data_IF_355549077007
#
_entry.id   IF_355549077007
#
_cell.length_a   1.000
_cell.length_b   1.000
_cell.length_c   1.000
_cell.angle_alpha   90.00
_cell.angle_beta   90.00
_cell.angle_gamma   90.00
#
_symmetry.space_group_name_H-M   'P 1'
#
loop_
_entity.id
_entity.type
_entity.pdbx_description
1 polymer ?
#
# COMPACT_ATOMS: atom_id res chain seq x y z
N UNK A 1 29.35 -5.19 11.54
CA UNK A 1 29.56 -5.52 10.21
C UNK A 1 28.01 -6.18 11.17
N UNK A 2 27.05 -6.29 10.85
CA UNK A 2 25.24 -6.16 11.15
C UNK A 2 25.19 -7.80 11.41
N UNK A 3 25.42 -8.45 12.72
CA UNK A 3 24.85 -9.33 13.04
C UNK A 3 23.81 -10.38 12.29
N UNK A 4 23.21 -9.16 11.20
CA UNK A 4 21.96 -10.10 10.53
C UNK A 4 22.48 -10.20 8.94
N UNK A 5 23.50 -9.74 8.86
CA UNK A 5 24.08 -9.78 6.71
C UNK A 5 24.51 -11.46 6.29
N UNK A 6 24.44 -12.26 7.50
CA UNK A 6 25.44 -13.91 7.09
C UNK A 6 24.24 -14.95 7.06
N UNK A 7 22.97 -14.58 7.51
CA UNK A 7 21.93 -15.22 7.52
C UNK A 7 20.44 -15.17 6.38
N UNK A 8 20.56 -16.00 5.55
CA UNK A 8 19.47 -15.89 4.73
C UNK A 8 18.18 -16.09 4.84
N UNK A 9 18.00 -16.57 5.94
CA UNK A 9 16.42 -17.03 6.88
C UNK A 9 16.47 -16.96 8.02
N UNK A 10 15.14 -16.40 8.46
CA UNK A 10 15.17 -15.05 9.89
C UNK A 10 14.03 -15.49 10.13
N UNK A 11 13.61 -15.91 11.28
CA UNK A 11 11.76 -16.44 11.83
C UNK A 11 11.81 -15.68 13.19
N UNK A 12 10.51 -14.89 13.20
CA UNK A 12 10.96 -14.49 14.89
C UNK A 12 11.28 -13.64 15.58
N UNK A 13 11.91 -12.98 14.57
CA UNK A 13 13.25 -11.91 14.75
C UNK A 13 12.32 -10.79 15.25
N UNK A 14 13.37 -9.77 15.95
CA UNK A 14 12.90 -8.24 16.00
C UNK A 14 13.88 -7.65 15.54
N UNK A 15 14.75 -6.45 14.32
CA UNK A 15 15.24 -5.88 13.68
C UNK A 15 14.76 -4.69 14.38
N UNK A 16 15.82 -3.82 15.50
CA UNK A 16 15.32 -2.96 15.68
C UNK A 16 16.57 -1.71 15.44
N UNK A 17 15.87 -0.47 14.43
CA UNK A 17 16.91 0.82 14.79
C UNK A 17 17.90 0.08 13.43
N UNK A 18 17.39 -0.64 12.66
CA UNK A 18 18.42 -0.95 11.54
C UNK A 18 18.36 -0.03 10.18
N UNK A 19 19.60 0.49 9.63
CA UNK A 19 20.10 1.46 8.21
C UNK A 19 20.34 0.78 7.41
N UNK A 20 19.69 0.25 6.16
CA UNK A 20 20.11 -0.62 5.22
C UNK A 20 20.00 0.15 3.83
N UNK A 21 19.97 1.53 3.99
CA UNK A 21 19.78 2.72 2.94
C UNK A 21 20.80 2.02 1.90
N UNK A 22 19.60 1.80 0.27
CA UNK A 22 21.09 1.86 -1.04
C UNK A 22 21.16 0.82 -1.12
N UNK A 23 21.29 -0.17 -0.42
CA UNK A 23 21.90 -1.65 -0.04
C UNK A 23 20.63 -2.68 -1.12
N UNK A 24 21.41 -3.21 -1.67
CA UNK A 24 21.23 -4.17 -2.24
C UNK A 24 20.77 -6.00 -1.41
N UNK A 25 19.95 -6.33 -1.15
CA UNK A 25 19.21 -7.09 -0.48
C UNK A 25 18.43 -8.72 -1.39
N UNK A 26 19.60 -9.62 -1.10
CA UNK A 26 19.50 -10.56 -1.93
C UNK A 26 19.08 -11.65 -1.19
N UNK A 27 17.81 -12.80 -1.47
CA UNK A 27 17.61 -13.95 -1.53
C UNK A 27 17.14 -14.30 0.00
N UNK A 28 16.29 -12.99 0.83
CA UNK A 28 16.37 -13.58 1.97
C UNK A 28 15.29 -13.63 2.11
N UNK A 29 14.72 -14.36 3.54
CA UNK A 29 13.20 -14.91 3.90
C UNK A 29 13.12 -14.18 5.32
N UNK A 30 12.03 -14.09 5.40
CA UNK A 30 11.85 -13.19 6.50
C UNK A 30 10.16 -13.66 6.77
N UNK A 31 9.93 -14.51 8.30
CA UNK A 31 9.25 -15.12 8.50
C UNK A 31 8.82 -14.65 10.07
N UNK A 32 7.38 -14.12 10.16
CA UNK A 32 6.80 -13.82 11.03
C UNK A 32 7.45 -12.60 12.14
N UNK A 33 8.86 -11.98 11.57
CA UNK A 33 9.41 -11.02 11.90
C UNK A 33 9.24 -9.33 12.06
N UNK A 34 9.50 -8.79 13.32
CA UNK A 34 9.13 -7.30 13.17
C UNK A 34 9.99 -6.57 13.07
N UNK A 35 10.41 -5.59 11.92
CA UNK A 35 10.96 -4.46 11.59
C UNK A 35 10.46 -3.28 12.46
N UNK A 36 11.30 -2.80 13.26
CA UNK A 36 10.99 -1.80 14.11
C UNK A 36 12.34 -0.50 14.01
N UNK A 37 11.49 0.63 13.42
CA UNK A 37 12.03 1.93 13.29
C UNK A 37 13.48 1.78 12.61
N UNK A 38 13.25 0.49 11.54
CA UNK A 38 14.46 0.15 10.45
C UNK A 38 13.99 1.58 9.08
N UNK A 39 15.61 2.06 8.72
CA UNK A 39 15.62 2.32 7.29
C UNK A 39 15.72 1.32 5.98
N UNK A 40 15.08 1.36 5.12
CA UNK A 40 15.28 0.50 3.76
C UNK A 40 15.38 1.02 2.40
N UNK A 41 15.23 2.48 2.60
CA UNK A 41 14.90 3.40 2.21
C UNK A 41 16.13 3.06 1.27
N UNK A 42 15.44 3.35 0.07
CA UNK A 42 15.99 2.93 -1.69
C UNK A 42 16.98 1.34 -1.91
N UNK A 43 16.47 0.65 -0.93
CA UNK A 43 17.09 -0.67 -1.02
C UNK A 43 16.35 -1.08 -2.46
N UNK A 44 17.21 -2.30 -3.11
CA UNK A 44 16.75 -3.38 -3.83
C UNK A 44 16.53 -4.84 -3.45
N UNK A 45 15.50 -4.72 -3.30
CA UNK A 45 14.69 -6.14 -2.44
C UNK A 45 14.52 -7.49 -3.56
N UNK A 46 15.77 -8.30 -3.88
CA UNK A 46 15.93 -9.27 -4.54
C UNK A 46 15.75 -10.05 -4.06
N UNK A 47 14.78 -11.14 -4.84
CA UNK A 47 15.17 -12.58 -4.42
C UNK A 47 14.19 -13.24 -3.24
N UNK A 48 13.44 -11.73 -2.47
CA UNK A 48 13.20 -12.02 -0.79
C UNK A 48 11.80 -12.00 -0.83
N UNK A 49 11.70 -12.81 0.21
CA UNK A 49 10.64 -13.37 0.68
C UNK A 49 9.67 -12.37 2.26
N UNK A 50 8.77 -12.02 2.14
CA UNK A 50 7.85 -11.44 3.81
C UNK A 50 7.07 -12.00 3.66
N UNK A 51 6.56 -12.58 4.96
CA UNK A 51 5.35 -14.04 5.17
C UNK A 51 5.34 -13.22 6.82
N UNK A 52 4.03 -12.86 6.60
CA UNK A 52 3.54 -12.62 8.17
C UNK A 52 4.67 -11.38 9.16
N UNK A 53 5.22 -10.83 8.26
CA UNK A 53 6.04 -9.68 8.97
C UNK A 53 5.38 -8.49 9.26
N UNK A 54 6.00 -7.68 10.16
CA UNK A 54 5.57 -6.37 10.61
C UNK A 54 6.40 -5.12 10.05
N UNK A 55 6.31 -4.19 9.77
CA UNK A 55 7.39 -2.74 9.67
C UNK A 55 6.39 -1.89 10.53
N UNK A 56 7.03 -1.10 11.35
CA UNK A 56 6.30 -0.42 12.47
C UNK A 56 7.51 0.84 12.15
N UNK A 57 6.63 1.99 12.27
CA UNK A 57 7.72 3.26 12.31
C UNK A 57 8.87 3.14 11.56
N UNK A 58 8.41 2.58 10.25
CA UNK A 58 10.21 2.45 9.33
C UNK A 58 9.65 3.29 7.95
N UNK A 59 11.22 3.30 7.70
CA UNK A 59 10.80 4.07 6.17
C UNK A 59 11.49 3.01 5.47
N UNK A 60 10.59 2.55 4.32
CA UNK A 60 11.05 1.80 2.93
C UNK A 60 10.41 2.64 1.73
N UNK A 61 10.78 4.15 2.00
CA UNK A 61 10.31 5.31 0.95
C UNK A 61 11.30 4.62 -0.55
N UNK A 62 11.26 4.59 -1.61
CA UNK A 62 11.34 4.49 -2.97
C UNK A 62 12.46 2.59 -2.75
N UNK A 63 11.98 1.64 -2.17
CA UNK A 63 12.50 0.62 -2.21
C UNK A 63 12.25 -0.19 -3.76
N UNK A 64 13.22 -0.98 -4.32
CA UNK A 64 12.92 -1.52 -5.58
C UNK A 64 12.55 -2.94 -5.78
N UNK A 65 11.46 -3.40 -5.94
CA UNK A 65 11.13 -4.83 -5.77
C UNK A 65 11.22 -5.75 -7.04
N UNK A 66 12.08 -6.65 -7.04
CA UNK A 66 12.84 -7.65 -7.75
C UNK A 66 12.49 -8.97 -7.70
N UNK A 67 11.70 -9.62 -7.83
CA UNK A 67 10.96 -11.10 -8.01
C UNK A 67 11.26 -10.90 -6.20
N UNK A 68 10.41 -10.28 -5.88
CA UNK A 68 10.26 -10.39 -4.59
C UNK A 68 8.49 -10.61 -3.56
N UNK A 69 8.38 -11.34 -2.72
CA UNK A 69 7.13 -11.35 -2.14
C UNK A 69 6.91 -10.86 -0.73
N UNK A 70 5.13 -10.53 -0.98
CA UNK A 70 5.08 -10.03 0.56
C UNK A 70 3.66 -10.44 0.84
N UNK A 71 3.17 -11.55 1.72
CA UNK A 71 2.03 -12.17 2.27
C UNK A 71 2.07 -11.56 3.69
N UNK A 72 0.93 -11.43 3.50
CA UNK A 72 0.58 -10.97 5.57
C UNK A 72 1.26 -10.21 5.90
N UNK A 73 1.89 -9.08 4.88
CA UNK A 73 2.07 -8.13 5.67
C UNK A 73 1.61 -6.83 5.95
N UNK A 74 2.21 -6.46 7.38
CA UNK A 74 1.81 -5.23 7.94
C UNK A 74 2.67 -4.03 8.11
N UNK A 75 1.97 -2.57 7.76
CA UNK A 75 2.81 -1.69 7.34
C UNK A 75 2.10 -0.56 8.37
N UNK A 76 3.02 -0.10 9.67
CA UNK A 76 2.68 0.49 10.92
C UNK A 76 2.99 2.10 11.19
N UNK A 77 2.47 3.45 10.81
CA UNK A 77 3.16 4.67 10.53
C UNK A 77 4.44 4.69 10.03
N UNK A 78 4.59 3.75 8.94
CA UNK A 78 5.33 3.85 7.71
C UNK A 78 5.94 4.48 7.05
N UNK A 79 6.88 5.01 6.50
CA UNK A 79 6.84 5.41 4.87
C UNK A 79 7.25 4.81 3.77
N UNK A 80 6.03 5.04 2.96
CA UNK A 80 6.25 3.65 1.38
C UNK A 80 5.91 4.34 0.32
N UNK A 81 7.09 5.57 0.22
CA UNK A 81 6.31 6.53 -1.06
C UNK A 81 7.25 6.09 -2.06
N UNK A 82 6.73 6.01 -3.05
CA UNK A 82 7.15 5.89 -4.54
C UNK A 82 7.61 4.20 -4.87
N UNK A 83 6.92 3.11 -4.02
CA UNK A 83 7.19 2.05 -4.55
C UNK A 83 6.39 1.36 -5.96
N UNK A 84 6.44 0.64 -6.74
CA UNK A 84 6.58 0.02 -7.62
C UNK A 84 5.74 -1.43 -7.14
N UNK A 85 4.41 -1.11 -6.51
CA UNK A 85 4.02 -2.55 -5.92
C UNK A 85 3.69 -3.39 -6.67
N UNK A 86 3.19 -2.79 -8.24
CA UNK A 86 2.81 -3.60 -9.07
C UNK A 86 3.92 -4.60 -9.94
N UNK A 87 5.16 -4.54 -9.48
CA UNK A 87 6.54 -5.18 -9.46
C UNK A 87 6.46 -6.65 -8.65
N UNK A 88 5.64 -6.19 -7.46
CA UNK A 88 5.77 -7.43 -6.15
C UNK A 88 5.03 -8.71 -6.83
N UNK A 89 5.99 -9.69 -6.23
CA UNK A 89 5.22 -11.41 -6.54
C UNK A 89 4.11 -11.69 -6.18
N UNK A 90 3.03 -12.35 -6.94
CA UNK A 90 1.77 -12.61 -6.92
C UNK A 90 1.90 -13.95 -5.70
N UNK A 91 1.19 -14.23 -4.47
CA UNK A 91 -0.07 -13.08 -4.29
C UNK A 91 0.82 -12.15 -3.41
N UNK A 92 0.49 -10.66 -3.26
CA UNK A 92 -0.10 -9.50 -3.01
C UNK A 92 -0.76 -9.44 -1.50
N UNK A 93 -0.54 -9.87 -0.26
CA UNK A 93 -0.97 -9.23 0.76
C UNK A 93 -0.49 -8.76 1.66
N UNK A 94 -1.12 -7.15 1.76
CA UNK A 94 0.05 -6.02 2.56
C UNK A 94 -1.46 -5.14 3.39
N UNK A 95 -1.27 -4.86 4.37
CA UNK A 95 -1.86 -3.85 4.77
C UNK A 95 -1.32 -2.57 5.51
N UNK A 96 -1.93 -1.25 4.83
CA UNK A 96 -0.81 -0.19 5.54
C UNK A 96 -2.04 0.67 6.51
N UNK A 97 -1.44 0.94 7.89
CA UNK A 97 -2.12 2.20 8.42
C UNK A 97 -1.52 3.26 9.32
N UNK A 98 -1.86 4.39 8.88
CA UNK A 98 -1.00 5.06 9.34
C UNK A 98 0.23 5.43 8.75
N UNK A 99 0.35 5.08 7.34
CA UNK A 99 1.31 5.12 6.09
C UNK A 99 1.39 6.15 5.56
N UNK A 100 2.34 6.85 4.90
CA UNK A 100 2.46 7.87 3.78
C UNK A 100 2.81 6.87 2.34
N UNK A 101 2.33 6.77 1.29
CA UNK A 101 2.23 5.57 0.81
C UNK A 101 2.26 6.44 -1.01
N UNK A 102 2.63 7.81 -0.98
CA UNK A 102 2.31 8.87 -1.64
C UNK A 102 3.16 8.35 -3.22
N UNK A 103 3.31 8.07 -4.57
CA UNK A 103 3.09 8.16 -5.49
C UNK A 103 3.96 7.00 -5.54
N UNK A 104 3.51 5.82 -5.15
CA UNK A 104 3.22 4.32 -5.25
C UNK A 104 2.19 4.23 -6.48
N UNK A 105 2.57 2.76 -6.82
CA UNK A 105 1.83 1.95 -7.77
C UNK A 105 1.50 0.88 -7.67
N UNK A 106 -0.14 0.16 -7.79
CA UNK A 106 -0.32 -0.91 -7.22
C UNK A 106 -0.93 -1.81 -8.41
N UNK A 107 -0.62 -0.53 -9.62
CA UNK A 107 -1.44 -1.25 -11.12
C UNK A 107 -1.72 -2.32 -11.26
N UNK A 108 -2.68 -2.81 -11.59
CA UNK A 108 -3.48 -4.76 -11.73
C UNK A 108 -3.54 -5.61 -10.77
N UNK A 109 -2.89 -5.15 -9.36
CA UNK A 109 -2.70 -6.12 -8.11
C UNK A 109 -4.24 -6.69 -7.56
N UNK A 110 -4.47 -8.11 -7.11
CA UNK A 110 -5.27 -8.38 -6.98
C UNK A 110 -5.14 -8.03 -5.42
N UNK A 111 -6.07 -6.91 -4.62
CA UNK A 111 -5.88 -6.59 -3.47
C UNK A 111 -6.89 -6.41 -2.47
N UNK A 112 -8.18 -7.72 -3.16
CA UNK A 112 -9.21 -7.74 -2.38
C UNK A 112 -9.06 -7.69 -0.69
N UNK A 113 -9.92 -7.34 -0.13
CA UNK A 113 -9.79 -6.80 1.58
C UNK A 113 -8.54 -5.79 1.63
N UNK A 114 -7.58 -5.61 0.64
CA UNK A 114 -6.35 -4.60 1.30
C UNK A 114 -6.97 -3.50 2.35
N UNK A 115 -6.40 -3.44 3.37
CA UNK A 115 -6.43 -2.45 4.24
C UNK A 115 -4.99 -1.28 3.59
N UNK A 116 -5.92 0.30 3.90
CA UNK A 116 -5.03 1.61 3.91
C UNK A 116 -6.02 2.63 4.02
N UNK A 117 -6.00 2.28 6.07
CA UNK A 117 -6.53 3.44 6.87
C UNK A 117 -5.42 4.37 6.86
N UNK A 118 -5.93 5.15 7.46
CA UNK A 118 -5.45 6.72 8.00
C UNK A 118 -4.20 6.87 6.96
N UNK A 119 -3.95 6.56 5.41
CA UNK A 119 -3.07 6.63 4.81
C UNK A 119 -3.01 8.19 4.06
N UNK A 120 -1.63 8.51 3.85
CA UNK A 120 -1.66 9.81 3.02
C UNK A 120 -1.20 8.71 1.22
N UNK A 121 -2.08 8.74 0.51
CA UNK A 121 -2.20 8.36 -0.79
C UNK A 121 -2.20 9.07 -1.77
N UNK A 122 -1.29 10.58 -1.57
CA UNK A 122 -1.04 11.25 -2.88
C UNK A 122 -0.70 10.35 -4.19
N UNK A 123 -1.72 10.78 -5.51
CA UNK A 123 -1.17 10.68 -6.73
C UNK A 123 -0.83 9.16 -6.26
N UNK A 124 -1.46 7.92 -5.59
CA UNK A 124 -1.23 6.61 -5.77
C UNK A 124 -2.23 5.90 -6.80
N UNK A 125 -1.92 4.63 -7.60
CA UNK A 125 -2.04 4.57 -9.15
C UNK A 125 -2.48 3.03 -8.61
N UNK A 126 -3.94 2.73 -8.40
CA UNK A 126 -5.06 1.68 -8.49
C UNK A 126 -5.78 1.49 -9.55
N UNK A 127 -4.76 1.69 -10.66
CA UNK A 127 -5.70 1.44 -11.90
C UNK A 127 -5.73 -0.62 -12.56
N UNK A 128 -6.79 -0.37 -12.54
CA UNK A 128 -6.93 -2.21 -13.04
C UNK A 128 -7.17 -3.13 -11.64
N UNK A 129 -7.26 -2.37 -10.23
CA UNK A 129 -6.45 -3.35 -9.23
C UNK A 129 -8.34 -4.16 -8.98
N UNK A 130 -8.36 -5.28 -8.15
CA UNK A 130 -9.25 -6.23 -7.55
C UNK A 130 -9.05 -4.95 -6.29
N UNK A 131 -10.00 -4.00 -5.24
CA UNK A 131 -10.21 -3.80 -4.41
C UNK A 131 -11.52 -3.64 -3.90
N UNK A 132 -12.06 -5.23 -3.86
CA UNK A 132 -13.25 -5.73 -3.39
C UNK A 132 -13.08 -5.38 -1.72
N UNK A 133 -14.28 -4.97 -1.22
CA UNK A 133 -13.50 -4.65 0.37
C UNK A 133 -12.79 -4.27 0.94
N UNK A 134 -11.89 -3.51 0.41
CA UNK A 134 -10.73 -2.95 0.80
C UNK A 134 -11.87 -1.59 1.65
N UNK A 135 -10.33 -1.33 2.54
CA UNK A 135 -10.59 -0.71 3.43
C UNK A 135 -9.48 0.86 3.40
N UNK A 136 -10.44 2.30 2.57
CA UNK A 136 -9.20 3.42 2.73
C UNK A 136 -10.08 4.57 3.74
N UNK A 137 -10.18 3.88 5.06
CA UNK A 137 -11.01 4.86 5.98
C UNK A 137 -9.91 5.61 6.23
N UNK A 138 -10.51 6.95 6.69
CA UNK A 138 -9.49 7.95 7.15
C UNK A 138 -8.63 8.44 5.78
N UNK A 139 -8.05 7.75 4.78
CA UNK A 139 -7.05 8.26 4.02
C UNK A 139 -7.74 9.27 3.39
N UNK A 140 -6.06 9.80 3.04
CA UNK A 140 -6.29 11.12 2.05
C UNK A 140 -5.90 10.39 0.49
N UNK A 141 -6.42 10.77 -0.32
CA UNK A 141 -6.97 10.44 -1.38
C UNK A 141 -6.24 11.20 -2.85
N UNK A 142 -5.26 12.80 -2.55
CA UNK A 142 -5.64 13.74 -3.88
C UNK A 142 -4.78 13.00 -4.53
N UNK A 143 -5.49 13.06 -5.75
CA UNK A 143 -4.80 12.80 -6.77
C UNK A 143 -4.80 11.04 -7.79
N UNK A 144 -5.41 10.63 -6.41
CA UNK A 144 -4.82 8.84 -6.44
C UNK A 144 -5.82 8.22 -7.66
N UNK A 145 -5.40 7.52 -8.47
CA UNK A 145 -6.20 7.39 -9.77
C UNK A 145 -6.22 5.86 -9.67
N UNK A 146 -7.91 5.73 -9.56
CA UNK A 146 -8.99 4.48 -9.65
C UNK A 146 -9.72 4.78 -11.52
N UNK A 147 -8.86 3.67 -12.05
CA UNK A 147 -9.54 3.54 -13.41
C UNK A 147 -9.60 2.15 -13.62
N UNK A 148 -10.62 1.58 -14.44
CA UNK A 148 -10.99 -0.09 -14.39
C UNK A 148 -11.14 -0.89 -13.39
N UNK A 149 -11.18 -0.03 -12.14
CA UNK A 149 -10.75 -0.43 -11.06
C UNK A 149 -12.17 -1.35 -9.98
N UNK A 150 -12.08 -2.20 -9.36
CA UNK A 150 -13.13 -2.87 -8.85
C UNK A 150 -13.50 -2.44 -7.47
N UNK A 151 -14.22 -1.58 -6.67
CA UNK A 151 -14.02 -1.06 -5.43
C UNK A 151 -15.40 -1.19 -5.02
N UNK A 152 -16.52 -2.61 -5.34
CA UNK A 152 -17.34 -3.27 -5.11
C UNK A 152 -17.48 -3.46 -3.35
N UNK A 153 -17.99 -2.76 -2.66
CA UNK A 153 -18.39 -2.83 -1.14
C UNK A 153 -16.93 -2.67 -0.13
N UNK A 154 -16.08 -1.40 -1.30
CA UNK A 154 -14.81 -1.21 -0.66
C UNK A 154 -15.45 0.41 0.76
N UNK A 155 -14.73 0.63 1.90
CA UNK A 155 -14.95 1.38 2.89
C UNK A 155 -14.16 2.67 2.52
N UNK A 156 -15.08 4.51 1.82
CA UNK A 156 -14.25 5.05 1.61
C UNK A 156 -14.95 5.84 3.37
N UNK A 157 -15.60 5.94 4.36
CA UNK A 157 -15.81 6.90 5.15
C UNK A 157 -14.87 7.18 6.32
N UNK A 158 -15.03 8.69 5.97
CA UNK A 158 -13.86 9.60 6.63
C UNK A 158 -12.53 9.49 5.53
N UNK A 159 -13.14 9.35 4.40
CA UNK A 159 -11.89 9.62 3.18
C UNK A 159 -11.74 11.07 2.60
N UNK A 160 -10.72 11.28 1.99
CA UNK A 160 -11.32 12.88 1.10
C UNK A 160 -10.22 12.91 0.23
N UNK A 161 -10.78 13.96 -0.62
CA UNK A 161 -9.63 14.66 -1.78
C UNK A 161 -9.83 13.04 -2.65
N UNK A 162 -10.45 12.02 -2.78
CA UNK A 162 -10.31 10.79 -3.76
C UNK A 162 -11.50 11.52 -5.12
N UNK A 163 -10.69 11.09 -6.58
CA UNK A 163 -12.01 11.38 -7.36
C UNK A 163 -11.73 9.83 -8.43
N UNK A 164 -13.16 9.51 -7.98
CA UNK A 164 -13.70 8.43 -8.54
C UNK A 164 -14.94 8.25 -9.53
N UNK A 165 -14.78 8.64 -11.13
CA UNK A 165 -15.33 8.06 -12.23
C UNK A 165 -16.32 7.08 -12.06
N UNK A 166 -17.34 7.27 -11.23
CA UNK A 166 -18.12 5.48 -11.36
C UNK A 166 -18.76 5.02 -12.74
N UNK A 167 -18.23 5.94 -13.88
CA UNK A 167 -18.40 5.26 -15.12
C UNK A 167 -17.58 4.00 -15.31
N UNK A 168 -16.49 4.38 -15.08
CA UNK A 168 -15.13 3.22 -15.21
C UNK A 168 -15.10 2.64 -13.60
N UNK A 169 -15.47 2.48 -13.13
CA UNK A 169 -15.22 1.80 -11.83
C UNK A 169 -16.45 1.01 -10.95
N UNK A 170 -15.97 0.20 -10.70
CA UNK A 170 -17.44 -0.45 -9.69
C UNK A 170 -17.49 -0.31 -8.62
N UNK A 171 -18.30 0.69 -8.10
CA UNK A 171 -18.53 0.79 -6.58
C UNK A 171 -19.83 0.73 -5.71
N UNK A 172 -20.37 -0.50 -6.42
CA UNK A 172 -21.63 -1.29 -5.60
C UNK A 172 -21.65 -1.40 -4.42
N UNK A 173 -22.37 -1.03 -3.56
CA UNK A 173 -22.21 -1.27 -1.93
C UNK A 173 -21.01 -0.41 -1.20
N UNK A 174 -20.28 0.27 -2.59
CA UNK A 174 -18.81 1.18 -1.43
C UNK A 174 -19.80 1.80 -0.59
N UNK A 175 -18.84 2.71 0.62
CA UNK A 175 -19.35 3.42 1.39
C UNK A 175 -18.34 4.25 1.26
N UNK A 176 -19.59 5.94 1.72
CA UNK A 176 -18.70 6.91 1.02
C UNK A 176 -19.36 8.30 2.56
N UNK A 177 -18.31 8.93 3.05
CA UNK A 177 -19.13 10.22 3.99
C UNK A 177 -19.45 11.35 2.98
N UNK A 178 -20.87 12.26 3.66
CA UNK A 178 -20.94 13.02 3.29
C UNK A 178 -20.21 14.15 3.76
N UNK A 179 -19.45 15.58 3.34
CA UNK A 179 -20.03 15.89 2.11
C UNK A 179 -18.80 15.48 0.56
N UNK A 180 -18.06 14.55 0.96
CA UNK A 180 -16.92 14.28 0.31
C UNK A 180 -17.40 12.91 -1.39
N UNK A 181 -18.57 12.47 -0.74
CA UNK A 181 -19.39 11.47 -1.90
C UNK A 181 -19.57 12.01 -2.80
N UNK A 182 -20.21 13.72 -2.85
CA UNK A 182 -20.67 14.44 -3.49
C UNK A 182 -19.31 14.21 -5.19
N UNK A 183 -18.13 14.30 -5.09
CA UNK A 183 -17.18 13.86 -5.96
C UNK A 183 -17.21 12.60 -6.71
N UNK A 184 -18.11 12.03 -6.14
CA UNK A 184 -18.85 10.61 -7.25
C UNK A 184 -19.63 11.41 -8.57
N UNK A 185 -19.94 12.50 -8.27
CA UNK A 185 -21.01 12.77 -9.39
C UNK A 185 -20.29 14.12 -10.62
N UNK A 186 -18.64 14.36 -10.21
CA UNK A 186 -17.71 15.43 -10.82
C UNK A 186 -17.89 14.66 -12.51
N UNK A 187 -17.44 13.27 -13.00
CA UNK A 187 -17.59 12.55 -13.73
C UNK A 187 -19.35 12.78 -14.35
N UNK A 188 -20.26 13.30 -14.01
CA UNK A 188 -21.36 12.73 -14.61
C UNK A 188 -22.00 13.94 -15.71
N UNK A 189 -21.61 15.23 -15.68
CA UNK A 189 -21.68 16.24 -16.42
C UNK A 189 -22.49 16.20 -15.84
N UNK A 190 -23.45 17.22 -14.70
CA UNK A 190 -24.36 17.39 -13.96
C UNK A 190 -24.08 18.89 -13.53
N UNK A 191 -24.48 19.57 -13.37
CA UNK A 191 -24.06 20.64 -12.16
C UNK A 191 -25.27 20.25 -10.78
N UNK A 192 -24.55 21.17 -9.91
CA UNK A 192 -24.55 20.53 -8.28
C UNK A 192 -25.21 22.29 -7.53
N UNK A 193 -26.37 21.96 -7.47
CA UNK A 193 -27.05 23.45 -6.43
C UNK A 193 -27.07 23.24 -5.37
N UNK A 194 -26.52 24.26 -4.31
CA UNK A 194 -26.10 24.19 -2.85
C UNK A 194 -27.98 24.45 -1.91
#
# INVERSE_FOLDING_TARGET
MDAYEQELSHEHKKFENIVWEGKTISGREFYDCHFYKCSLKECILEDCTFEKCTFEDCDLSLIQLKQTAFSRVELLHTKAIGIAWHNARQALVVSFRHCRISYSSFSGKNLKKGIFQHCQADEVDFSGCNLMQADFSGSDLAGARFAETDLTQANFVGAHRYAINIQENKVRKAKFSLPDALALLDGLGIEIIE
#
